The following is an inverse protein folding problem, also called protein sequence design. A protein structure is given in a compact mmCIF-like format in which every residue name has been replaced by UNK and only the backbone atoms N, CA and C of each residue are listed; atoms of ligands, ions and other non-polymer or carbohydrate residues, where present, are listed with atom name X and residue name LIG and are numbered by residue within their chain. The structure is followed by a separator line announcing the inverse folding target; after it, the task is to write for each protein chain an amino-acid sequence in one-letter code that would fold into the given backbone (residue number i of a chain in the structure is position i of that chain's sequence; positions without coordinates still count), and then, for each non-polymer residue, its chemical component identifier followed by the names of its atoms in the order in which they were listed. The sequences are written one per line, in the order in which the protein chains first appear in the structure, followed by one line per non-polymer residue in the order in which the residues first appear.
data_IF_317264358848
#
_entry.id   IF_317264358848
#
_cell.length_a   1.000
_cell.length_b   1.000
_cell.length_c   1.000
_cell.angle_alpha   90.00
_cell.angle_beta   90.00
_cell.angle_gamma   90.00
#
_symmetry.space_group_name_H-M   'P 1'
#
loop_
_entity.id
_entity.type
_entity.pdbx_description
1 polymer ?
#
# COMPACT_ATOMS: atom_id res chain seq x y z
N UNK A 1 -14.42 -10.52 -3.88
CA UNK A 1 -13.61 -9.65 -2.71
C UNK A 1 -12.22 -8.94 -3.11
N UNK A 2 -12.32 -8.02 -3.47
CA UNK A 2 -11.60 -6.92 -3.85
C UNK A 2 -10.82 -7.07 -2.62
N UNK A 3 -9.41 -7.07 -3.26
CA UNK A 3 -7.91 -7.04 -1.80
C UNK A 3 -7.32 -5.33 -2.19
N UNK A 4 -6.74 -4.83 -1.20
CA UNK A 4 -6.48 -3.62 -0.77
C UNK A 4 -5.34 -4.14 -0.08
N UNK A 5 -3.99 -3.65 -0.61
CA UNK A 5 -2.69 -3.98 -0.49
C UNK A 5 -2.28 -2.18 0.05
N UNK A 6 -1.41 -2.20 1.31
CA UNK A 6 -0.64 -0.86 1.57
C UNK A 6 0.22 -1.24 2.27
N UNK A 7 1.28 -0.56 1.86
CA UNK A 7 2.56 -0.45 2.59
C UNK A 7 2.81 1.51 3.45
N UNK A 8 2.89 0.89 4.80
CA UNK A 8 3.58 2.00 5.40
C UNK A 8 4.57 1.63 6.34
N UNK A 9 5.37 2.92 6.62
CA UNK A 9 6.45 3.01 7.21
C UNK A 9 6.35 3.14 8.81
N UNK A 10 7.48 3.00 9.88
CA UNK A 10 7.83 2.87 11.02
C UNK A 10 6.19 4.06 11.75
N UNK A 11 6.80 5.23 11.01
CA UNK A 11 6.07 6.44 11.28
C UNK A 11 4.07 6.28 10.88
N UNK A 12 4.10 5.21 10.25
CA UNK A 12 2.81 5.03 9.82
C UNK A 12 2.68 6.18 8.40
N UNK A 13 3.64 6.38 8.03
CA UNK A 13 3.49 7.63 6.45
C UNK A 13 2.96 5.97 5.21
N UNK A 14 2.26 6.66 4.07
CA UNK A 14 1.75 6.15 3.48
C UNK A 14 2.91 5.90 2.13
N UNK A 15 3.54 4.26 2.02
CA UNK A 15 4.68 4.15 0.84
C UNK A 15 3.88 3.89 -0.46
N UNK A 16 3.02 2.91 -0.46
CA UNK A 16 2.42 2.62 -1.65
C UNK A 16 1.28 2.10 -1.09
N UNK A 17 0.22 1.61 -2.32
CA UNK A 17 -1.25 1.07 -1.95
C UNK A 17 -1.34 0.53 -3.58
N UNK A 18 -2.00 -0.61 -3.39
CA UNK A 18 -2.93 -1.24 -4.81
C UNK A 18 -3.88 -1.99 -4.16
N UNK A 19 -5.07 -1.63 -5.42
CA UNK A 19 -6.55 -1.87 -5.55
C UNK A 19 -6.65 -3.01 -6.24
N UNK A 20 -6.83 -4.57 -6.40
CA UNK A 20 -7.03 -5.57 -6.82
C UNK A 20 -8.24 -5.85 -6.99
N UNK A 21 -8.71 -6.51 -7.70
CA UNK A 21 -10.27 -7.14 -8.05
C UNK A 21 -10.49 -8.46 -7.24
N UNK A 22 -9.74 -9.50 -6.94
CA UNK A 22 -9.39 -10.39 -7.05
C UNK A 22 -7.48 -10.39 -5.98
N UNK A 23 -7.88 -11.54 -4.84
CA UNK A 23 -6.53 -11.91 -4.22
C UNK A 23 -5.76 -12.90 -5.12
N UNK A 24 -4.09 -12.51 -5.26
CA UNK A 24 -3.44 -13.16 -6.39
C UNK A 24 -2.08 -12.99 -6.10
N UNK A 25 -1.30 -14.19 -5.29
CA UNK A 25 0.19 -14.07 -4.98
C UNK A 25 0.86 -13.24 -6.07
N UNK A 26 0.61 -13.39 -7.19
CA UNK A 26 1.11 -12.39 -8.10
C UNK A 26 1.41 -10.85 -7.96
N UNK A 27 0.12 -10.64 -7.83
CA UNK A 27 -0.13 -8.80 -7.25
C UNK A 27 0.03 -8.76 -5.79
N UNK A 28 0.69 -9.49 -4.98
CA UNK A 28 0.89 -9.00 -4.01
C UNK A 28 2.68 -8.84 -3.69
N UNK A 29 3.32 -9.96 -4.51
CA UNK A 29 4.47 -10.11 -4.83
C UNK A 29 4.93 -8.95 -5.75
N UNK A 30 3.86 -8.49 -6.94
CA UNK A 30 4.66 -7.56 -7.59
C UNK A 30 4.41 -6.55 -6.70
N UNK A 31 3.60 -5.91 -5.58
CA UNK A 31 2.72 -4.52 -4.78
C UNK A 31 4.35 -5.02 -3.93
N UNK A 32 5.11 -5.92 -3.40
CA UNK A 32 6.25 -5.95 -2.32
C UNK A 32 7.13 -5.62 -3.07
N UNK A 33 7.46 -5.89 -4.42
CA UNK A 33 8.55 -5.22 -4.98
C UNK A 33 8.65 -4.07 -5.68
N UNK A 34 7.79 -3.60 -6.82
CA UNK A 34 7.42 -2.40 -6.67
C UNK A 34 7.60 -1.42 -5.74
N UNK A 35 6.93 -1.40 -4.04
CA UNK A 35 7.27 -0.96 -2.98
C UNK A 35 8.71 -0.82 -2.69
N UNK A 36 9.39 -1.69 -2.55
CA UNK A 36 10.94 -1.50 -2.19
C UNK A 36 12.01 -1.12 -3.12
N UNK A 37 11.85 -1.30 -4.38
CA UNK A 37 11.94 -0.42 -5.71
C UNK A 37 11.89 0.93 -5.30
N UNK A 38 10.95 1.49 -4.90
CA UNK A 38 10.54 2.71 -5.28
C UNK A 38 11.01 3.63 -3.53
N UNK A 39 11.09 3.05 -2.75
CA UNK A 39 11.17 3.28 -1.12
C UNK A 39 12.61 2.75 -0.47
N UNK A 40 13.37 2.06 -1.43
CA UNK A 40 14.52 1.42 -1.23
C UNK A 40 13.85 -0.06 0.12
N UNK A 41 15.16 -0.85 -0.06
CA UNK A 41 14.83 -1.55 0.49
C UNK A 41 15.22 -1.53 2.21
N UNK A 42 14.21 -2.43 2.89
CA UNK A 42 14.09 -2.28 4.04
C UNK A 42 14.89 -3.34 4.97
N UNK A 43 15.16 -3.28 5.87
CA UNK A 43 15.90 -4.19 6.63
C UNK A 43 14.80 -5.29 7.40
N UNK A 44 13.92 -4.93 7.86
CA UNK A 44 13.04 -5.42 8.89
C UNK A 44 11.42 -5.40 7.92
N UNK A 45 10.87 -6.30 7.58
CA UNK A 45 9.16 -6.32 7.61
C UNK A 45 8.42 -6.71 8.74
N UNK A 46 7.13 -5.72 8.94
CA UNK A 46 6.37 -6.45 9.58
C UNK A 46 5.36 -6.89 9.13
N UNK A 47 4.99 -8.24 9.01
CA UNK A 47 4.12 -8.85 9.02
C UNK A 47 2.77 -9.18 9.55
N UNK A 48 1.44 -9.17 8.88
CA UNK A 48 0.50 -10.05 9.45
C UNK A 48 0.62 -11.71 9.42
N UNK A 49 0.64 -12.03 10.49
CA UNK A 49 1.00 -13.90 10.23
C UNK A 49 0.18 -14.55 9.64
N UNK A 50 -0.13 -14.02 8.26
CA UNK A 50 -0.58 -14.87 7.21
C UNK A 50 0.87 -15.86 6.32
N UNK A 51 0.21 -16.93 6.06
CA UNK A 51 1.22 -17.33 5.75
C UNK A 51 1.56 -17.00 4.04
N UNK A 52 0.53 -16.47 3.85
CA UNK A 52 1.10 -15.55 2.61
C UNK A 52 1.70 -14.75 2.55
N UNK A 53 2.10 -13.80 3.06
CA UNK A 53 3.25 -13.24 3.50
C UNK A 53 4.04 -13.26 3.53
N UNK A 54 4.40 -14.21 4.45
CA UNK A 54 5.72 -14.71 4.66
C UNK A 54 6.25 -15.60 3.63
N UNK A 55 5.62 -16.10 3.15
CA UNK A 55 6.17 -16.91 0.87
C UNK A 55 6.48 -15.65 0.78
N UNK A 56 5.54 -14.55 0.23
CA UNK A 56 6.06 -13.76 -0.76
C UNK A 56 7.48 -12.83 -0.29
N UNK A 57 7.88 -12.73 0.91
CA UNK A 57 9.15 -12.27 1.36
C UNK A 57 10.15 -13.08 1.23
N UNK A 58 10.15 -14.58 1.50
CA UNK A 58 10.97 -15.43 1.29
C UNK A 58 11.20 -15.55 0.04
N UNK A 59 10.27 -15.52 -0.98
CA UNK A 59 10.46 -15.46 -2.66
C UNK A 59 11.38 -14.56 -2.77
N UNK A 60 11.11 -12.92 -2.29
CA UNK A 60 11.69 -12.30 -2.39
C UNK A 60 13.48 -12.32 -2.32
N UNK A 61 13.65 -12.56 -0.65
CA UNK A 61 14.75 -12.98 -0.36
C UNK A 61 15.56 -13.61 -1.33
N UNK A 62 14.89 -14.97 -1.47
CA UNK A 62 15.33 -16.01 -2.65
C UNK A 62 16.15 -15.74 -4.13
N UNK A 63 15.25 -14.06 -3.91
CA UNK A 63 16.16 -13.51 -5.11
C UNK A 63 16.94 -12.46 -5.22
N UNK A 64 17.42 -11.99 -3.87
CA UNK A 64 18.19 -10.97 -3.65
C UNK A 64 19.19 -11.19 -2.63
N UNK A 65 20.44 -10.49 -2.71
CA UNK A 65 21.19 -10.68 -1.93
C UNK A 65 21.34 -10.20 -0.49
N UNK A 66 20.62 -9.16 -0.28
CA UNK A 66 19.84 -8.52 0.86
C UNK A 66 18.86 -9.43 1.43
N UNK A 67 19.02 -9.74 2.35
CA UNK A 67 18.26 -10.74 3.04
C UNK A 67 17.29 -9.79 3.88
N UNK A 68 15.49 -9.61 4.19
CA UNK A 68 14.97 -8.87 5.00
C UNK A 68 14.19 -9.69 5.69
N UNK A 69 14.82 -9.33 7.09
CA UNK A 69 13.82 -9.71 8.54
C UNK A 69 12.26 -9.45 8.01
N UNK A 70 11.81 -10.81 8.51
CA UNK A 70 10.19 -10.34 8.95
C UNK A 70 10.04 -10.27 10.27
N UNK A 71 9.29 -9.70 10.80
CA UNK A 71 8.89 -9.50 12.36
C UNK A 71 7.74 -9.42 12.12
N UNK A 72 6.67 -10.34 13.58
CA UNK A 72 5.38 -9.95 13.51
C UNK A 72 5.20 -9.87 14.89
N UNK A 73 4.39 -8.33 14.89
CA UNK A 73 4.27 -7.47 16.32
C UNK A 73 3.10 -7.09 16.25
N UNK A 74 2.48 -8.14 17.46
CA UNK A 74 0.66 -7.94 17.35
C UNK A 74 0.52 -6.04 17.43
N UNK A 75 1.25 -5.54 17.93
CA UNK A 75 0.72 -3.97 18.37
C UNK A 75 1.22 -3.09 16.90
N UNK A 76 1.89 -3.59 16.50
CA UNK A 76 1.96 -2.78 14.62
C UNK A 76 1.62 -3.41 14.22
N UNK A 77 0.73 -4.55 14.15
CA UNK A 77 -0.21 -5.13 13.29
C UNK A 77 -1.99 -4.54 13.98
N UNK A 78 -1.80 -4.09 15.07
CA UNK A 78 -2.85 -3.08 15.41
C UNK A 78 -3.10 -2.04 14.78
N UNK A 79 -1.97 -1.17 14.39
CA UNK A 79 -1.54 0.07 14.32
C UNK A 79 -2.49 0.02 12.59
N UNK A 80 -1.83 -1.24 11.95
CA UNK A 80 -1.89 -1.29 10.67
C UNK A 80 -3.59 -1.49 9.90
N UNK A 81 -4.12 -2.77 11.29
CA UNK A 81 -5.61 -2.76 11.36
C UNK A 81 -6.64 -1.87 11.34
N UNK A 82 -6.14 -1.13 12.36
CA UNK A 82 -6.85 0.33 12.52
C UNK A 82 -6.91 0.86 11.54
N UNK A 83 -5.55 1.39 10.92
CA UNK A 83 -5.59 2.30 9.01
C UNK A 83 -6.55 1.19 8.09
N UNK A 84 -6.08 0.13 8.04
CA UNK A 84 -7.16 -0.43 7.56
C UNK A 84 -8.77 -0.86 7.41
N UNK A 85 -9.19 -0.73 8.49
CA UNK A 85 -10.64 -0.55 9.01
C UNK A 85 -11.06 0.59 8.19
N UNK A 86 -10.71 2.13 7.74
CA UNK A 86 -11.19 3.15 7.55
C UNK A 86 -11.10 3.19 5.64
N UNK A 87 -9.93 2.03 5.21
CA UNK A 87 -9.71 1.83 3.71
C UNK A 87 -11.04 1.03 4.13
N UNK A 88 -11.66 -0.37 4.28
CA UNK A 88 -12.35 -1.15 4.32
C UNK A 88 -13.79 -0.63 4.39
N UNK A 89 -13.54 0.15 4.95
CA UNK A 89 -15.14 0.41 5.14
C UNK A 89 -15.22 1.47 3.98
N UNK A 90 -14.56 2.21 3.38
CA UNK A 90 -14.33 3.11 2.04
C UNK A 90 -14.72 2.21 1.04
N UNK A 91 -14.16 1.13 0.90
CA UNK A 91 -14.21 -0.16 -0.17
C UNK A 91 -15.39 -0.50 -0.34
N UNK A 92 -15.76 -0.95 0.89
CA UNK A 92 -17.29 -1.50 0.99
C UNK A 92 -18.57 -0.59 0.96
N UNK A 93 -18.75 0.73 0.81
CA UNK A 93 -18.91 1.37 0.48
C UNK A 93 -19.06 2.05 -0.96
N UNK A 94 -17.91 1.80 -1.47
CA UNK A 94 -17.62 1.68 -2.93
C UNK A 94 -18.31 0.64 -3.76
N UNK A 95 -19.38 -0.30 -3.27
CA UNK A 95 -19.88 -1.72 -4.01
C UNK A 95 -20.93 -0.73 -4.36
N UNK A 96 -21.19 0.70 -4.55
CA UNK A 96 -21.76 1.52 -5.07
C UNK A 96 -21.20 2.06 -6.75
N UNK A 97 -20.12 1.89 -7.38
CA UNK A 97 -19.44 2.13 -7.80
C UNK A 97 -19.67 1.30 -9.28
N UNK A 98 -20.24 1.69 -10.72
CA UNK A 98 -20.29 0.67 -11.49
C UNK A 98 -18.72 0.18 -12.15
N UNK A 99 -18.16 0.71 -12.41
CA UNK A 99 -16.74 0.30 -12.78
C UNK A 99 -15.05 0.47 -11.75
N UNK A 100 -14.91 -1.00 -12.41
CA UNK A 100 -13.76 -0.91 -10.80
C UNK A 100 -12.51 0.13 -11.24
N UNK A 101 -12.18 0.78 -12.21
CA UNK A 101 -11.41 2.03 -12.55
C UNK A 101 -11.88 3.16 -11.82
N UNK A 102 -13.06 3.70 -11.83
CA UNK A 102 -13.82 4.35 -11.16
C UNK A 102 -13.59 4.76 -9.52
N UNK A 103 -13.33 3.32 -9.20
CA UNK A 103 -13.19 2.44 -8.04
C UNK A 103 -11.71 2.36 -7.57
N UNK A 104 -10.90 2.43 -8.37
CA UNK A 104 -9.53 2.81 -7.87
C UNK A 104 -8.94 4.21 -8.23
N UNK A 105 -9.80 4.95 -9.15
CA UNK A 105 -9.36 6.72 -8.89
C UNK A 105 -9.49 7.15 -7.58
N UNK A 106 -10.50 6.62 -7.40
CA UNK A 106 -12.05 7.55 -6.00
C UNK A 106 -10.64 6.96 -5.16
N UNK A 107 -10.14 5.72 -4.51
CA UNK A 107 -9.57 5.14 -3.49
C UNK A 107 -8.23 5.88 -3.29
N UNK A 108 -7.60 5.96 -4.53
CA UNK A 108 -6.47 6.79 -5.06
C UNK A 108 -6.67 8.43 -4.49
N UNK A 109 -7.62 8.99 -4.68
CA UNK A 109 -7.92 10.40 -4.41
C UNK A 109 -7.96 10.16 -2.50
N UNK A 110 -8.89 9.26 -2.29
CA UNK A 110 -8.66 9.36 -0.52
C UNK A 110 -7.34 9.12 -0.12
N UNK A 111 -7.19 8.45 -0.44
CA UNK A 111 -5.43 7.84 -0.03
C UNK A 111 -4.69 9.14 -0.25
N UNK A 112 -4.70 9.85 -1.15
CA UNK A 112 -3.72 10.95 -1.59
C UNK A 112 -4.21 12.22 -0.33
N UNK A 113 -5.64 12.55 -0.25
CA UNK A 113 -5.94 13.26 1.18
C UNK A 113 -5.44 12.82 2.46
N UNK A 114 -5.37 11.82 2.65
CA UNK A 114 -5.11 10.94 3.81
C UNK A 114 -3.13 11.32 3.98
N UNK A 115 -2.62 11.04 3.05
CA UNK A 115 -1.22 11.60 3.22
C UNK A 115 -0.89 12.86 3.30
N UNK A 116 -1.86 13.61 2.60
CA UNK A 116 -1.65 15.02 2.86
C UNK A 116 -2.09 15.23 3.95
N UNK A 117 -2.98 15.06 4.85
CA UNK A 117 -3.15 15.62 6.37
C UNK A 117 -2.04 14.43 7.37
N UNK A 118 -1.79 13.66 6.75
CA UNK A 118 -0.13 13.35 7.78
C UNK A 118 0.72 14.35 7.36
N UNK A 119 0.84 15.51 6.60
CA UNK A 119 2.00 16.28 6.27
C UNK A 119 2.89 15.54 5.28
N UNK A 120 2.55 14.88 4.49
CA UNK A 120 3.10 14.01 3.77
C UNK A 120 3.33 15.01 2.13
N UNK A 121 4.23 15.26 1.52
CA UNK A 121 4.40 15.98 0.63
C UNK A 121 4.54 14.45 -0.91
N UNK A 122 3.68 14.49 -1.32
CA UNK A 122 3.68 13.43 -2.67
C UNK A 122 4.48 14.22 -3.65
N UNK A 123 5.70 13.27 -3.80
CA UNK A 123 6.90 13.85 -5.12
C UNK A 123 6.55 12.87 -6.30
N UNK A 124 6.69 13.00 -7.43
CA UNK A 124 7.04 12.43 -8.94
C UNK A 124 8.18 12.95 -9.77
N UNK A 125 9.07 12.15 -9.72
CA UNK A 125 9.96 12.20 -10.43
C UNK A 125 11.30 13.29 -9.71
N UNK A 126 11.14 13.17 -8.44
CA UNK A 126 11.89 14.65 -7.83
C UNK A 126 11.57 15.74 -7.04
N UNK A 127 9.98 15.76 -7.82
CA UNK A 127 9.25 17.45 -7.64
C UNK A 127 8.47 16.98 -6.70
N UNK A 128 7.96 17.63 -5.86
CA UNK A 128 7.03 18.16 -5.08
C UNK A 128 5.84 18.64 -5.64
N UNK A 129 5.08 17.67 -5.67
CA UNK A 129 3.69 18.29 -6.30
C UNK A 129 2.88 18.89 -5.61
N UNK A 130 2.34 20.05 -6.24
CA UNK A 130 0.93 20.66 -5.65
C UNK A 130 0.05 19.77 -5.68
N UNK A 131 -1.33 20.41 -4.35
CA UNK A 131 -2.49 19.42 -4.35
C UNK A 131 -3.21 19.22 -5.75
N UNK A 132 -3.74 20.01 -6.27
CA UNK A 132 -3.93 20.22 -7.96
C UNK A 132 -3.29 19.52 -8.84
N UNK A 133 -1.63 19.14 -8.89
CA UNK A 133 -1.01 18.48 -9.73
C UNK A 133 -1.02 17.31 -9.29
N UNK A 134 -1.34 16.57 -8.11
CA UNK A 134 -1.40 15.14 -7.70
C UNK A 134 -2.81 14.72 -8.17
N UNK A 135 -3.70 15.63 -7.58
CA UNK A 135 -5.16 15.30 -8.15
C UNK A 135 -5.30 15.06 -10.06
N UNK A 136 -4.77 16.04 -10.94
CA UNK A 136 -5.11 15.99 -12.10
C UNK A 136 -4.02 15.15 -12.12
N UNK A 137 -3.07 14.30 -11.46
CA UNK A 137 -2.21 12.40 -12.12
C UNK A 137 -2.82 11.53 -11.80
N UNK A 138 -3.66 12.15 -11.00
CA UNK A 138 -4.85 10.44 -10.87
C UNK A 138 -6.19 10.66 -11.82
N UNK A 139 -6.20 11.98 -12.20
CA UNK A 139 -7.67 12.04 -13.59
C UNK A 139 -7.56 11.66 -14.99
N UNK A 140 -6.04 12.50 -15.35
CA UNK A 140 -5.35 11.32 -16.34
C UNK A 140 -5.30 10.48 -16.84
#
# INVERSE_FOLDING_TARGET
MRCYYRAVDKENNTLDFLLTAKRYKKAALGFLTKAISRNGQPSVINSDKSDANTAEINSYNSKNPRRIKIRQCKYLNNIIEQDHRFIKWNTKLMFGFKRFTVAQKTLASVELVRVLKKGQRPKTRGEVLSLADSFYALVS
#
